data_IF_520466383450
#
_entry.id   IF_520466383450
#
_cell.length_a   1.000
_cell.length_b   1.000
_cell.length_c   1.000
_cell.angle_alpha   90.00
_cell.angle_beta   90.00
_cell.angle_gamma   90.00
#
_symmetry.space_group_name_H-M   'P 1'
#
loop_
_entity.id
_entity.type
_entity.pdbx_description
1 polymer ?
#
# COMPACT_ATOMS: atom_id res chain seq x y z
N UNK A 1 -6.69 4.04 26.34
CA UNK A 1 -8.38 4.75 26.78
C UNK A 1 -9.09 4.64 25.59
N UNK A 2 -10.29 4.78 25.74
CA UNK A 2 -11.26 4.81 24.36
C UNK A 2 -12.03 5.82 24.89
N UNK A 3 -12.45 6.82 23.86
CA UNK A 3 -13.07 8.04 24.36
C UNK A 3 -14.86 7.26 23.97
N UNK A 4 -15.57 7.38 25.04
CA UNK A 4 -16.73 6.43 25.19
C UNK A 4 -18.10 7.70 24.67
N UNK A 5 -17.39 9.18 24.89
CA UNK A 5 -18.11 10.36 24.81
C UNK A 5 -18.00 11.00 23.99
N UNK A 6 -17.13 10.63 22.61
CA UNK A 6 -16.63 11.10 21.66
C UNK A 6 -16.65 12.40 21.50
N UNK A 7 -15.94 13.10 22.80
CA UNK A 7 -16.11 14.38 22.72
C UNK A 7 -14.04 15.05 22.20
N UNK A 8 -13.23 14.05 22.20
CA UNK A 8 -11.88 14.30 22.26
C UNK A 8 -10.97 14.26 23.28
N UNK A 9 -11.78 14.21 24.20
CA UNK A 9 -10.71 14.08 25.43
C UNK A 9 -11.01 12.44 26.23
N UNK A 10 -10.05 11.99 26.43
CA UNK A 10 -9.69 11.28 27.38
C UNK A 10 -10.37 11.51 29.25
N UNK A 11 -11.27 11.09 29.25
CA UNK A 11 -11.56 11.36 30.72
C UNK A 11 -10.62 10.69 31.86
N UNK A 12 -10.40 11.25 33.25
CA UNK A 12 -9.88 10.44 34.03
C UNK A 12 -9.98 9.08 34.67
N UNK A 13 -10.81 8.74 34.64
CA UNK A 13 -11.14 7.35 34.32
C UNK A 13 -10.82 6.18 33.03
N UNK A 14 -10.47 7.08 31.92
CA UNK A 14 -10.59 6.38 30.74
C UNK A 14 -8.36 6.18 30.69
N UNK A 15 -8.07 7.09 31.44
CA UNK A 15 -6.21 7.31 31.39
C UNK A 15 -5.36 6.21 31.97
N UNK A 16 -5.14 5.66 31.59
CA UNK A 16 -3.52 4.37 32.22
C UNK A 16 -2.57 5.71 32.86
N UNK A 17 -2.51 5.31 33.80
CA UNK A 17 -1.59 5.77 35.11
C UNK A 17 -0.37 6.23 34.20
N UNK A 18 0.50 5.74 33.59
CA UNK A 18 1.80 5.96 32.88
C UNK A 18 1.86 7.36 32.52
N UNK A 19 3.24 7.78 32.37
CA UNK A 19 3.76 8.68 31.48
C UNK A 19 4.41 8.55 30.26
N UNK A 20 3.51 7.86 29.47
CA UNK A 20 3.97 7.56 27.89
C UNK A 20 3.26 8.57 27.26
N UNK A 21 3.41 9.71 26.79
CA UNK A 21 3.13 11.05 25.79
C UNK A 21 2.84 9.76 24.84
N UNK A 22 2.05 9.32 23.92
CA UNK A 22 1.69 8.86 22.86
C UNK A 22 0.39 9.71 22.63
N UNK A 23 0.83 9.88 21.40
CA UNK A 23 -0.29 10.57 20.15
C UNK A 23 -1.23 9.38 19.88
N UNK A 24 -2.55 9.34 20.68
CA UNK A 24 -3.61 8.26 19.89
C UNK A 24 -4.58 9.26 18.68
N UNK A 25 -4.24 8.85 17.52
CA UNK A 25 -5.18 9.02 16.63
C UNK A 25 -6.31 8.43 16.51
N UNK A 26 -7.61 8.62 17.53
CA UNK A 26 -8.95 8.31 17.37
C UNK A 26 -9.37 7.95 16.03
N UNK A 27 -9.63 7.83 15.25
CA UNK A 27 -10.46 7.62 14.07
C UNK A 27 -11.45 6.73 14.42
N UNK A 28 -12.68 7.03 13.83
CA UNK A 28 -14.10 6.70 14.23
C UNK A 28 -14.04 5.63 13.10
N UNK A 29 -13.29 4.73 12.83
CA UNK A 29 -13.42 3.50 11.86
C UNK A 29 -14.51 3.00 11.19
N UNK A 30 -15.37 3.51 12.56
CA UNK A 30 -17.20 2.29 12.60
C UNK A 30 -17.95 3.42 12.46
N UNK A 31 -18.11 4.47 12.43
CA UNK A 31 -19.02 5.51 12.19
C UNK A 31 -19.65 5.60 13.38
N UNK A 32 -19.38 5.07 14.48
CA UNK A 32 -19.93 5.40 15.62
C UNK A 32 -20.32 6.66 16.48
N UNK A 33 -19.56 7.58 16.31
CA UNK A 33 -19.32 9.10 16.56
C UNK A 33 -20.33 9.86 15.60
N UNK A 34 -21.59 10.50 15.97
CA UNK A 34 -22.38 11.33 14.34
C UNK A 34 -21.47 12.55 14.29
N UNK A 35 -20.84 12.11 13.28
CA UNK A 35 -20.20 13.12 12.28
C UNK A 35 -21.27 13.79 11.23
N UNK A 36 -20.89 15.03 11.14
CA UNK A 36 -21.52 15.98 10.57
C UNK A 36 -21.03 15.91 9.24
N UNK A 37 -20.73 14.74 8.56
CA UNK A 37 -20.57 14.91 6.98
C UNK A 37 -20.42 13.64 6.51
N UNK A 38 -20.14 13.78 4.97
CA UNK A 38 -19.97 12.43 4.26
C UNK A 38 -18.93 10.69 4.77
N UNK A 39 -18.94 9.91 3.92
CA UNK A 39 -18.00 8.82 4.25
C UNK A 39 -17.34 8.81 2.72
N UNK A 40 -16.31 9.04 2.25
CA UNK A 40 -15.36 8.52 1.19
C UNK A 40 -14.31 7.65 0.95
N UNK A 41 -15.20 6.71 0.29
CA UNK A 41 -13.85 5.19 1.10
C UNK A 41 -13.77 4.36 -0.65
N UNK A 42 -12.98 3.61 -0.59
CA UNK A 42 -12.44 3.12 -1.89
C UNK A 42 -11.57 2.31 -1.41
N UNK A 43 -11.11 1.23 -2.83
CA UNK A 43 -10.31 0.18 -2.60
C UNK A 43 -9.05 0.31 -3.89
N UNK A 44 -7.82 -0.09 -3.69
CA UNK A 44 -6.73 -0.79 -4.67
C UNK A 44 -6.57 -1.72 -5.15
N UNK A 45 -6.76 -2.20 -6.02
CA UNK A 45 -6.22 -3.92 -6.68
C UNK A 45 -5.10 -3.61 -7.84
N UNK A 46 -4.53 -4.80 -7.90
CA UNK A 46 -4.12 -4.57 -8.83
C UNK A 46 -5.14 -5.13 -10.22
N UNK A 47 -4.60 -5.48 -11.42
CA UNK A 47 -5.12 -6.08 -12.59
C UNK A 47 -5.65 -7.70 -12.19
N UNK A 48 -5.32 -8.02 -11.17
CA UNK A 48 -5.42 -9.04 -10.75
C UNK A 48 -6.19 -9.41 -9.68
N UNK A 49 -6.67 -8.30 -9.49
CA UNK A 49 -7.60 -7.95 -7.90
C UNK A 49 -6.98 -8.56 -6.64
N UNK A 50 -5.34 -8.43 -6.56
CA UNK A 50 -5.14 -8.35 -5.53
C UNK A 50 -4.99 -7.05 -4.88
N UNK A 51 -5.11 -7.01 -3.35
CA UNK A 51 -5.16 -5.69 -2.94
C UNK A 51 -3.94 -5.13 -2.67
N UNK A 52 -3.82 -3.76 -2.67
CA UNK A 52 -2.53 -3.41 -2.84
C UNK A 52 -2.50 -2.36 -1.60
N UNK A 53 -1.02 -3.15 -1.00
CA UNK A 53 -0.68 -2.24 0.10
C UNK A 53 0.60 -0.97 0.32
N UNK A 54 0.38 -0.23 1.41
CA UNK A 54 1.42 0.83 1.15
C UNK A 54 1.42 2.09 0.70
N UNK A 55 -0.09 1.96 0.09
CA UNK A 55 -0.25 3.23 -0.52
C UNK A 55 -0.83 4.41 -0.16
N UNK A 56 -0.32 5.35 -0.31
CA UNK A 56 -0.47 6.80 0.45
C UNK A 56 -1.83 7.70 -0.08
N UNK A 57 -3.11 7.58 0.23
CA UNK A 57 -4.03 8.01 -0.11
C UNK A 57 -4.33 9.36 0.15
N UNK A 58 -4.41 10.27 -0.65
CA UNK A 58 -4.97 11.83 -0.39
C UNK A 58 -6.01 12.49 -0.29
N UNK A 59 -6.80 12.77 0.46
CA UNK A 59 -7.99 13.89 -0.15
C UNK A 59 -7.26 15.23 0.27
N UNK A 60 -7.79 15.91 -1.25
CA UNK A 60 -7.11 17.49 -1.19
C UNK A 60 -8.72 18.26 -1.25
N UNK A 61 -8.82 19.45 -0.51
CA UNK A 61 -9.98 20.45 -0.57
C UNK A 61 -9.26 21.81 -0.36
N UNK A 62 -9.56 23.31 -0.94
CA UNK A 62 -8.72 23.77 -1.04
C UNK A 62 -8.86 24.65 0.75
N UNK A 63 -10.05 24.29 1.23
CA UNK A 63 -10.87 24.85 2.38
C UNK A 63 -10.63 23.57 3.57
N UNK A 64 -9.62 23.24 3.52
CA UNK A 64 -9.66 21.54 4.52
C UNK A 64 -8.47 20.60 4.07
N UNK A 65 -8.27 20.18 5.41
CA UNK A 65 -6.79 19.97 5.88
C UNK A 65 -7.28 18.39 6.43
N UNK A 66 -6.80 17.00 5.46
CA UNK A 66 -7.31 15.57 5.83
C UNK A 66 -5.38 15.54 5.50
N UNK A 67 -5.89 14.58 6.85
CA UNK A 67 -4.61 13.13 7.15
C UNK A 67 -4.76 12.47 5.81
N UNK A 68 -3.69 12.28 5.10
CA UNK A 68 -3.41 10.98 4.18
C UNK A 68 -3.89 9.54 4.82
N UNK A 69 -4.50 8.41 3.85
CA UNK A 69 -5.04 7.45 4.47
C UNK A 69 -3.35 6.66 4.03
N UNK A 70 -3.16 5.02 4.72
CA UNK A 70 -2.33 4.48 4.42
C UNK A 70 -3.06 3.14 4.28
N UNK A 71 -3.17 2.22 3.10
CA UNK A 71 -3.87 1.39 2.60
C UNK A 71 -3.44 0.30 3.54
N UNK A 72 -3.90 -0.74 4.08
CA UNK A 72 -3.11 -2.12 4.38
C UNK A 72 -3.48 -3.16 3.41
N UNK A 73 -3.44 -4.11 3.95
CA UNK A 73 -2.90 -5.86 3.42
C UNK A 73 -4.34 -5.77 2.81
N UNK A 74 -5.48 -5.18 3.29
CA UNK A 74 -7.02 -5.08 2.25
C UNK A 74 -6.97 -4.17 1.13
N UNK A 75 -6.24 -3.21 0.68
CA UNK A 75 -5.65 -1.99 -0.06
C UNK A 75 -6.79 -1.25 0.13
N UNK A 76 -7.76 -0.68 1.17
CA UNK A 76 -8.74 -0.13 1.55
C UNK A 76 -8.13 1.12 2.01
N UNK A 77 -9.28 2.08 1.54
CA UNK A 77 -9.19 3.56 2.54
C UNK A 77 -10.18 4.01 2.74
N UNK A 78 -10.19 4.81 3.70
CA UNK A 78 -11.59 5.48 4.26
C UNK A 78 -11.21 6.76 4.65
N UNK A 79 -12.08 7.98 4.26
CA UNK A 79 -11.69 9.24 4.95
C UNK A 79 -13.76 9.65 5.45
N UNK A 80 -13.41 9.80 6.86
CA UNK A 80 -14.87 10.13 7.42
C UNK A 80 -14.98 11.66 7.95
N UNK A 81 -16.09 11.58 8.02
CA UNK A 81 -16.55 13.28 8.75
C UNK A 81 -16.19 14.05 7.31
N UNK A 82 -16.05 14.28 6.01
CA UNK A 82 -16.00 14.85 5.25
C UNK A 82 -17.37 15.70 4.94
N UNK A 83 -16.49 17.10 5.02
CA UNK A 83 -18.12 18.34 4.79
C UNK A 83 -18.82 18.01 3.38
N UNK A 84 -20.06 18.08 3.35
CA UNK A 84 -20.78 18.16 2.57
C UNK A 84 -20.75 19.60 1.60
N UNK A 85 -21.20 19.60 0.21
CA UNK A 85 -21.24 20.82 -0.95
C UNK A 85 -19.94 20.72 -1.04
N UNK A 86 -18.83 20.53 -1.10
CA UNK A 86 -17.68 20.89 -1.35
C UNK A 86 -17.30 19.83 -2.81
N UNK A 87 -16.17 20.24 -2.90
CA UNK A 87 -15.49 19.11 -4.21
C UNK A 87 -14.05 18.99 -3.65
N UNK A 88 -13.94 17.52 -4.07
CA UNK A 88 -12.85 17.13 -3.33
C UNK A 88 -11.58 16.20 -4.85
N UNK A 89 -10.64 16.26 -4.43
CA UNK A 89 -9.62 15.44 -5.44
C UNK A 89 -8.98 13.96 -4.38
N UNK A 90 -9.15 12.97 -4.65
CA UNK A 90 -8.60 11.79 -4.49
C UNK A 90 -7.28 11.00 -4.60
N UNK A 91 -6.10 11.30 -4.33
CA UNK A 91 -5.29 10.78 -5.19
C UNK A 91 -4.39 9.85 -4.49
N UNK A 92 -4.00 8.83 -5.05
CA UNK A 92 -3.44 7.67 -4.31
C UNK A 92 -1.70 7.81 -5.08
N UNK A 93 -0.57 7.54 -4.22
CA UNK A 93 0.71 7.25 -4.47
C UNK A 93 1.36 6.25 -3.88
N UNK A 94 1.94 5.48 -4.68
CA UNK A 94 3.36 4.68 -4.19
C UNK A 94 4.28 4.63 -5.19
N UNK A 95 5.75 4.90 -4.79
CA UNK A 95 6.36 4.77 -5.43
C UNK A 95 7.86 4.22 -5.13
N UNK A 96 7.54 3.02 -4.48
CA UNK A 96 8.31 2.26 -4.06
C UNK A 96 9.09 0.85 -4.49
N UNK A 97 9.77 0.12 -4.63
CA UNK A 97 10.30 -1.40 -5.06
C UNK A 97 10.55 -1.11 -6.77
N UNK A 98 10.76 -0.41 -7.19
CA UNK A 98 10.66 -0.66 -9.03
C UNK A 98 11.36 -1.34 -9.24
N UNK A 99 11.96 -2.41 -9.09
CA UNK A 99 12.13 -4.03 -9.28
C UNK A 99 11.19 -4.93 -8.97
N UNK A 100 10.26 -4.71 -7.96
CA UNK A 100 8.99 -5.60 -7.95
C UNK A 100 8.43 -6.20 -9.01
N UNK A 101 8.30 -7.47 -9.61
CA UNK A 101 7.95 -8.24 -10.30
C UNK A 101 8.63 -7.80 -11.89
N UNK A 102 9.21 -7.01 -11.98
CA UNK A 102 10.07 -6.43 -12.95
C UNK A 102 11.25 -7.56 -13.60
N UNK A 103 11.20 -7.94 -14.66
CA UNK A 103 12.11 -9.16 -14.99
C UNK A 103 12.48 -9.31 -16.84
N UNK A 104 13.30 -9.42 -17.07
CA UNK A 104 13.51 -10.02 -18.45
C UNK A 104 12.47 -10.96 -19.69
N UNK A 105 11.34 -11.54 -18.62
CA UNK A 105 10.17 -12.58 -19.07
C UNK A 105 9.06 -11.45 -19.72
N UNK A 106 9.42 -9.74 -18.75
CA UNK A 106 8.09 -8.75 -19.41
C UNK A 106 8.68 -7.80 -20.79
N UNK A 107 10.20 -7.84 -20.92
CA UNK A 107 10.75 -7.51 -21.94
C UNK A 107 10.69 -8.48 -23.03
N UNK A 108 10.48 -9.62 -22.72
CA UNK A 108 10.06 -10.84 -24.18
C UNK A 108 8.47 -10.75 -24.32
N UNK A 109 7.51 -10.49 -23.66
CA UNK A 109 6.40 -9.59 -23.75
C UNK A 109 6.22 -8.40 -24.70
N UNK A 110 6.96 -7.19 -24.25
CA UNK A 110 6.46 -6.48 -24.88
C UNK A 110 7.15 -6.47 -26.08
N UNK A 111 8.40 -7.24 -26.05
CA UNK A 111 8.83 -7.75 -27.75
C UNK A 111 7.97 -8.10 -28.52
N UNK A 112 6.92 -8.88 -28.13
CA UNK A 112 6.23 -9.98 -28.91
C UNK A 112 5.32 -8.68 -29.25
N UNK A 113 4.82 -8.14 -28.32
CA UNK A 113 3.60 -7.01 -28.68
C UNK A 113 4.14 -6.15 -29.72
N UNK A 114 4.98 -5.89 -29.71
CA UNK A 114 5.79 -4.84 -30.72
C UNK A 114 5.66 -5.49 -31.93
N UNK A 115 6.57 -6.83 -32.02
CA UNK A 115 6.70 -7.37 -33.29
C UNK A 115 5.26 -7.91 -34.05
N UNK A 116 4.19 -8.08 -33.08
CA UNK A 116 2.77 -8.48 -33.36
C UNK A 116 2.62 -9.94 -33.44
N UNK A 117 3.65 -10.57 -32.84
CA UNK A 117 3.38 -11.80 -32.63
C UNK A 117 2.83 -12.75 -31.49
N UNK A 118 2.33 -11.37 -30.17
CA UNK A 118 1.38 -11.81 -28.88
C UNK A 118 1.06 -10.60 -28.54
N UNK A 119 -0.04 -10.09 -28.86
CA UNK A 119 -0.64 -8.65 -28.58
C UNK A 119 -0.67 -8.44 -26.98
N UNK A 120 -0.83 -7.60 -26.72
CA UNK A 120 -1.32 -7.24 -25.20
C UNK A 120 -2.93 -7.02 -25.28
N UNK A 121 -3.81 -7.99 -24.18
CA UNK A 121 -5.24 -8.02 -24.15
C UNK A 121 -5.49 -7.22 -22.99
N UNK A 122 -4.63 -6.86 -22.14
CA UNK A 122 -5.30 -5.87 -21.35
C UNK A 122 -5.10 -4.53 -21.28
N UNK A 123 -6.10 -3.05 -21.59
CA UNK A 123 -5.18 -1.59 -21.71
C UNK A 123 -4.12 -1.49 -20.90
N UNK A 124 -4.31 -2.22 -19.19
CA UNK A 124 -3.42 -2.15 -18.12
C UNK A 124 -2.12 -2.59 -18.28
N UNK A 125 -1.57 -3.25 -19.70
CA UNK A 125 -0.37 -4.10 -20.40
C UNK A 125 0.19 -2.75 -20.72
N UNK A 126 -0.50 -1.80 -21.64
CA UNK A 126 -0.03 -0.94 -22.21
C UNK A 126 0.65 0.12 -21.34
N UNK A 127 -0.14 0.32 -19.95
CA UNK A 127 0.63 1.67 -19.27
C UNK A 127 1.74 0.83 -18.54
N UNK A 128 1.82 -0.44 -18.02
CA UNK A 128 2.61 -0.87 -17.11
C UNK A 128 3.93 -1.04 -18.41
N UNK A 129 4.20 -1.58 -19.66
CA UNK A 129 4.94 -1.27 -20.55
C UNK A 129 5.49 0.30 -21.10
N UNK A 130 4.71 1.15 -20.83
CA UNK A 130 4.93 2.93 -20.80
C UNK A 130 6.23 3.35 -19.56
N UNK A 131 7.02 2.83 -19.38
CA UNK A 131 8.33 2.92 -18.56
C UNK A 131 8.71 4.36 -18.21
N UNK A 132 8.76 5.11 -19.68
CA UNK A 132 9.24 6.71 -20.08
C UNK A 132 8.25 7.51 -19.93
N UNK A 133 6.96 6.85 -19.46
CA UNK A 133 5.28 7.78 -19.09
C UNK A 133 5.20 8.65 -20.49
N UNK A 134 5.47 8.27 -21.40
CA UNK A 134 5.04 9.51 -22.86
C UNK A 134 3.72 9.36 -23.33
N UNK A 135 3.20 7.58 -23.10
CA UNK A 135 1.77 7.19 -23.39
C UNK A 135 2.14 6.54 -24.89
N UNK A 136 2.90 6.15 -25.19
CA UNK A 136 3.77 4.86 -26.17
C UNK A 136 4.14 3.93 -25.83
N UNK A 137 4.11 2.47 -26.45
CA UNK A 137 4.89 1.42 -25.97
C UNK A 137 5.94 1.44 -27.27
N UNK A 138 7.09 1.25 -27.07
CA UNK A 138 8.05 1.59 -27.69
C UNK A 138 9.33 0.53 -27.35
N UNK A 139 10.52 0.75 -28.45
CA UNK A 139 11.78 -0.03 -28.05
C UNK A 139 12.18 0.17 -26.98
N UNK A 140 12.01 1.88 -26.64
CA UNK A 140 12.68 2.90 -25.83
C UNK A 140 12.32 2.32 -24.31
N UNK A 141 11.31 2.31 -24.12
CA UNK A 141 10.68 1.58 -23.25
C UNK A 141 11.65 0.33 -22.62
N UNK A 142 11.82 -0.40 -23.15
CA UNK A 142 12.64 -1.62 -23.31
C UNK A 142 13.77 -1.72 -22.68
N UNK A 143 14.24 -0.47 -23.16
CA UNK A 143 15.46 0.13 -22.96
C UNK A 143 15.37 0.52 -21.24
N UNK A 144 14.77 1.49 -21.23
CA UNK A 144 14.73 1.57 -19.74
C UNK A 144 13.84 0.65 -18.35
N UNK A 145 13.24 -0.21 -19.13
CA UNK A 145 13.07 -1.73 -18.27
C UNK A 145 14.13 -2.06 -17.81
N UNK A 146 15.14 -2.53 -19.17
CA UNK A 146 16.64 -3.43 -18.95
C UNK A 146 17.40 -2.34 -18.23
N UNK A 147 17.62 -1.36 -18.18
CA UNK A 147 18.44 -0.68 -17.48
C UNK A 147 18.24 -0.64 -15.98
N UNK A 148 16.69 -0.54 -15.46
CA UNK A 148 16.15 -1.43 -14.42
C UNK A 148 16.72 -2.84 -14.02
N UNK A 149 16.02 -3.69 -15.14
CA UNK A 149 16.34 -5.42 -14.37
C UNK A 149 17.93 -5.15 -14.14
N UNK A 150 18.86 -4.95 -14.92
CA UNK A 150 20.34 -4.62 -14.77
C UNK A 150 20.87 -4.04 -13.43
N UNK A 151 20.24 -3.25 -13.01
CA UNK A 151 20.43 -2.51 -11.81
C UNK A 151 21.21 -1.29 -12.34
N UNK A 152 21.25 -0.96 -13.48
CA UNK A 152 22.43 0.48 -14.29
C UNK A 152 21.45 1.50 -13.75
N UNK A 153 19.85 1.67 -13.22
CA UNK A 153 19.23 2.39 -12.62
C UNK A 153 18.53 1.81 -11.34
N UNK A 154 18.10 2.57 -10.27
CA UNK A 154 17.92 2.14 -8.84
C UNK A 154 15.92 2.16 -8.92
N UNK A 155 15.62 3.14 -10.16
CA UNK A 155 14.37 3.65 -10.33
C UNK A 155 14.45 4.61 -11.47
N UNK A 156 13.31 4.30 -12.19
CA UNK A 156 12.70 4.61 -13.63
C UNK A 156 12.92 6.14 -13.68
N UNK A 157 13.54 6.90 -14.32
CA UNK A 157 13.71 8.29 -13.85
C UNK A 157 12.82 9.11 -14.53
N UNK A 158 11.97 8.72 -15.50
CA UNK A 158 10.72 9.61 -15.96
C UNK A 158 9.57 9.04 -15.47
N UNK A 159 9.26 7.20 -14.58
CA UNK A 159 8.19 7.11 -14.16
C UNK A 159 7.78 7.53 -12.75
N UNK A 160 7.03 6.43 -12.32
CA UNK A 160 6.86 6.04 -10.84
C UNK A 160 7.10 4.67 -11.07
N UNK A 161 7.10 3.82 -9.44
CA UNK A 161 6.77 2.44 -9.81
C UNK A 161 5.54 1.84 -9.92
N UNK A 162 4.80 2.57 -9.52
CA UNK A 162 3.28 2.46 -9.70
C UNK A 162 2.53 3.44 -10.65
N UNK A 163 1.37 3.29 -11.05
CA UNK A 163 0.36 4.24 -11.88
C UNK A 163 -1.09 3.55 -11.10
N UNK A 164 -1.81 4.63 -10.52
CA UNK A 164 -3.33 4.58 -10.77
C UNK A 164 -4.00 4.83 -11.34
N UNK A 165 -5.33 4.09 -11.94
CA UNK A 165 -5.88 4.09 -12.76
C UNK A 165 -7.75 3.82 -11.59
N UNK A 166 -8.26 5.55 -12.32
CA UNK A 166 -9.78 5.75 -11.34
C UNK A 166 -10.93 4.74 -12.36
N UNK A 167 -11.56 3.29 -12.02
CA UNK A 167 -11.67 2.70 -12.60
C UNK A 167 -12.85 3.06 -13.62
N UNK A 168 -14.11 4.42 -12.26
CA UNK A 168 -14.25 5.16 -13.41
C UNK A 168 -13.93 6.13 -14.69
N UNK A 169 -13.34 5.79 -15.14
CA UNK A 169 -12.58 6.54 -16.54
C UNK A 169 -12.90 5.07 -17.61
N UNK A 170 -13.48 3.97 -17.21
CA UNK A 170 -13.39 2.75 -18.32
C UNK A 170 -12.37 2.81 -19.41
N UNK A 171 -11.11 2.73 -19.17
CA UNK A 171 -10.20 2.35 -20.11
C UNK A 171 -10.34 1.33 -20.71
N UNK A 172 -10.11 1.24 -22.50
CA UNK A 172 -10.51 -0.15 -23.15
C UNK A 172 -8.65 -0.31 -23.84
N UNK A 173 -9.01 -1.26 -25.06
CA UNK A 173 -7.30 -1.53 -25.45
C UNK A 173 -7.03 -0.53 -26.33
N UNK A 174 -8.41 0.16 -27.30
CA UNK A 174 -8.00 1.07 -28.24
C UNK A 174 -7.95 2.15 -27.73
N UNK A 175 -7.93 2.60 -26.59
CA UNK A 175 -7.65 4.05 -25.58
C UNK A 175 -6.76 3.42 -24.16
N UNK A 176 -5.83 3.01 -24.35
CA UNK A 176 -5.18 2.40 -22.79
C UNK A 176 -4.73 3.98 -22.16
N UNK A 177 -4.74 5.22 -22.77
CA UNK A 177 -3.81 6.26 -22.39
C UNK A 177 -5.23 7.52 -21.82
N UNK A 178 -6.52 6.97 -21.98
CA UNK A 178 -7.47 8.07 -21.85
C UNK A 178 -7.88 7.79 -19.86
N UNK A 179 -7.11 7.71 -19.16
CA UNK A 179 -7.57 6.96 -17.80
C UNK A 179 -7.06 8.69 -17.12
N UNK A 180 -7.50 8.50 -16.06
CA UNK A 180 -7.37 9.67 -14.92
C UNK A 180 -6.65 8.82 -13.56
N UNK A 181 -5.44 9.33 -13.21
CA UNK A 181 -4.65 8.93 -11.69
C UNK A 181 -5.45 9.38 -10.70
N UNK A 182 -6.66 10.33 -10.67
CA UNK A 182 -7.37 11.18 -9.43
C UNK A 182 -8.84 10.78 -9.81
N UNK A 183 -9.58 10.69 -8.27
CA UNK A 183 -10.86 10.92 -8.69
C UNK A 183 -11.47 12.08 -7.94
N UNK A 184 -12.05 13.03 -8.72
CA UNK A 184 -12.53 14.09 -8.74
C UNK A 184 -14.02 14.20 -8.11
N UNK A 185 -14.34 14.82 -7.29
CA UNK A 185 -15.83 14.45 -6.52
C UNK A 185 -16.51 16.04 -6.35
N UNK A 186 -17.16 16.53 -7.45
CA UNK A 186 -17.76 17.42 -7.33
C UNK A 186 -19.18 18.22 -6.91
N UNK A 187 -19.53 18.77 -6.07
CA UNK A 187 -20.39 19.21 -4.78
C UNK A 187 -20.81 18.13 -4.00
N UNK A 188 -19.92 17.43 -3.56
CA UNK A 188 -20.49 15.80 -2.05
C UNK A 188 -21.59 16.33 -1.78
N UNK A 189 -22.71 15.64 -2.08
CA UNK A 189 -23.99 15.39 -1.83
C UNK A 189 -24.42 14.67 -0.93
N UNK A 190 -23.88 13.37 -0.67
CA UNK A 190 -24.71 11.80 -0.64
C UNK A 190 -23.26 11.75 0.77
N UNK A 191 -24.60 11.01 1.71
CA UNK A 191 -23.90 10.62 2.83
C UNK A 191 -22.38 9.37 2.89
N UNK A 192 -23.08 8.59 1.61
CA UNK A 192 -21.11 8.43 1.37
C UNK A 192 -21.13 7.72 -0.06
N UNK A 193 -19.82 7.61 -0.04
CA UNK A 193 -19.19 7.11 -1.41
C UNK A 193 -18.59 6.41 -1.43
N UNK A 194 -18.53 5.05 -1.39
CA UNK A 194 -17.68 3.54 -1.44
C UNK A 194 -17.13 3.14 -2.03
N UNK A 195 -17.36 3.73 -3.70
CA UNK A 195 -16.66 3.30 -4.83
C UNK A 195 -15.77 3.75 -5.54
N UNK A 196 -14.33 4.53 -4.85
CA UNK A 196 -13.81 5.70 -5.14
C UNK A 196 -12.48 4.52 -5.70
N UNK A 197 -13.09 3.40 -6.50
CA UNK A 197 -11.78 2.38 -6.27
C UNK A 197 -10.80 2.83 -7.77
N UNK A 198 -9.36 2.10 -7.38
CA UNK A 198 -8.52 2.58 -8.52
C UNK A 198 -7.89 1.19 -8.91
N UNK A 199 -7.30 0.90 -9.65
CA UNK A 199 -6.31 0.01 -10.29
C UNK A 199 -5.19 0.31 -10.42
N UNK A 200 -4.11 -0.24 -9.26
CA UNK A 200 -2.53 0.03 -8.65
C UNK A 200 -1.81 -0.99 -10.42
N UNK A 201 -1.62 0.06 -11.52
CA UNK A 201 -0.61 -0.77 -12.32
C UNK A 201 1.02 -0.46 -12.13
N UNK A 202 1.92 -1.88 -11.80
CA UNK A 202 2.97 -2.13 -11.68
C UNK A 202 3.54 -1.68 -13.05
N UNK A 203 4.63 -0.31 -13.18
CA UNK A 203 4.86 0.34 -14.33
C UNK A 203 6.66 -0.99 -14.26
N UNK A 204 6.58 -1.03 -15.33
CA UNK A 204 7.78 -2.57 -16.20
C UNK A 204 7.27 -3.80 -15.94
N UNK A 205 5.80 -4.18 -15.24
CA UNK A 205 5.51 -5.50 -14.90
C UNK A 205 4.37 -5.16 -16.03
N UNK A 206 4.21 -6.36 -17.09
CA UNK A 206 3.69 -6.37 -17.94
C UNK A 206 2.49 -8.06 -18.01
N UNK A 207 3.46 -8.86 -16.90
CA UNK A 207 2.83 -10.05 -16.53
C UNK A 207 1.74 -10.01 -15.41
N UNK A 208 1.61 -9.07 -14.48
CA UNK A 208 1.29 -8.53 -13.35
C UNK A 208 1.55 -9.74 -12.36
N UNK A 209 3.53 -9.99 -11.80
CA UNK A 209 3.50 -10.33 -11.02
C UNK A 209 4.61 -9.56 -9.91
N UNK A 210 4.38 -9.01 -9.88
CA UNK A 210 4.74 -8.30 -8.73
C UNK A 210 3.59 -8.45 -7.68
N UNK A 211 4.35 -8.48 -6.49
CA UNK A 211 3.53 -8.33 -5.06
C UNK A 211 3.24 -6.89 -4.53
N UNK A 212 1.78 -7.07 -4.55
CA UNK A 212 0.99 -5.97 -3.96
C UNK A 212 1.18 -5.61 -2.70
N UNK A 213 1.04 -7.27 -1.97
CA UNK A 213 1.20 -7.01 -0.58
C UNK A 213 2.52 -7.78 0.30
N UNK A 214 3.03 -7.24 1.13
CA UNK A 214 3.96 -8.04 1.86
C UNK A 214 3.66 -9.40 2.29
N UNK A 215 2.47 -9.61 2.85
CA UNK A 215 2.46 -11.01 3.00
C UNK A 215 2.02 -11.59 1.89
N UNK A 216 1.88 -11.71 0.87
CA UNK A 216 2.26 -12.25 -0.25
C UNK A 216 3.56 -12.42 -0.31
N UNK A 217 4.91 -12.52 -0.02
CA UNK A 217 5.86 -12.97 0.17
C UNK A 217 5.46 -14.76 0.00
N UNK A 218 4.74 -15.32 -1.09
CA UNK A 218 5.74 -16.64 -1.51
C UNK A 218 7.16 -16.40 -1.79
N UNK A 219 7.38 -17.70 -1.12
CA UNK A 219 9.26 -17.89 -1.62
C UNK A 219 9.59 -18.01 -2.61
N UNK A 220 9.87 -17.36 -3.04
CA UNK A 220 10.88 -17.30 -4.65
C UNK A 220 11.84 -19.03 -4.42
N UNK A 221 11.54 -20.00 -5.04
CA UNK A 221 12.20 -20.98 -5.11
C UNK A 221 12.23 -22.05 -4.08
N UNK A 222 10.87 -22.40 -3.26
CA UNK A 222 11.26 -23.67 -2.59
C UNK A 222 11.60 -22.67 -0.81
N UNK A 223 11.44 -21.89 -0.55
CA UNK A 223 11.91 -21.48 0.71
C UNK A 223 10.47 -21.44 1.54
N UNK A 224 10.34 -22.40 2.20
CA UNK A 224 9.88 -22.68 3.25
C UNK A 224 9.37 -21.45 4.27
N UNK A 225 8.19 -21.28 4.51
CA UNK A 225 7.80 -20.16 5.47
C UNK A 225 7.51 -20.90 6.75
N UNK A 226 8.41 -19.87 7.66
CA UNK A 226 8.69 -20.26 9.36
C UNK A 226 7.93 -19.25 10.22
N UNK A 227 7.22 -19.91 10.49
CA UNK A 227 6.12 -18.80 11.78
C UNK A 227 7.08 -19.42 12.56
N UNK A 228 7.09 -17.95 13.31
CA UNK A 228 7.78 -17.30 14.79
C UNK A 228 6.52 -16.87 15.77
N UNK A 229 6.35 -17.93 16.52
CA UNK A 229 5.58 -17.43 18.04
C UNK A 229 6.06 -16.61 18.70
N UNK A 230 5.40 -15.59 19.14
CA UNK A 230 5.56 -14.73 19.99
C UNK A 230 5.00 -14.74 21.03
N UNK A 231 5.19 -15.17 22.27
CA UNK A 231 4.56 -15.21 23.49
C UNK A 231 4.60 -13.73 23.60
N UNK A 232 3.12 -13.20 24.17
CA UNK A 232 3.12 -12.15 25.00
C UNK A 232 3.88 -11.64 26.22
N UNK A 233 4.44 -10.69 26.02
CA UNK A 233 5.45 -10.47 27.38
C UNK A 233 4.47 -10.01 28.41
N UNK A 234 4.03 -9.95 29.70
CA UNK A 234 3.36 -9.43 30.76
C UNK A 234 4.33 -8.18 30.95
N UNK A 235 3.50 -7.00 30.95
CA UNK A 235 4.43 -5.29 30.92
C UNK A 235 3.93 -5.45 32.49
N UNK A 236 5.16 -5.64 33.01
CA UNK A 236 5.02 -4.76 34.37
C UNK A 236 5.87 -3.45 34.40
N UNK A 237 6.40 -3.32 35.55
CA UNK A 237 6.59 -1.64 35.55
C UNK A 237 7.90 -1.06 35.15
N UNK A 238 7.80 0.62 34.45
CA UNK A 238 8.96 0.90 34.13
C UNK A 238 10.36 0.48 34.58
N UNK A 239 11.00 -0.38 34.10
CA UNK A 239 12.70 -0.86 34.92
C UNK A 239 12.65 -2.42 34.85
N UNK A 240 11.51 -2.84 34.32
CA UNK A 240 11.52 -4.35 34.28
C UNK A 240 12.24 -5.07 33.04
N UNK A 241 12.76 -6.29 33.27
CA UNK A 241 12.86 -6.78 31.94
C UNK A 241 11.80 -7.75 31.36
N UNK A 242 11.52 -7.06 30.17
CA UNK A 242 10.54 -7.97 29.23
C UNK A 242 11.48 -8.72 28.95
N UNK A 243 10.63 -10.46 28.78
CA UNK A 243 11.35 -11.44 27.99
C UNK A 243 10.74 -11.45 27.03
N UNK A 244 11.25 -11.61 25.37
CA UNK A 244 10.19 -12.14 24.77
C UNK A 244 10.90 -13.59 24.48
N UNK A 245 10.06 -14.73 23.79
CA UNK A 245 10.09 -15.54 23.56
C UNK A 245 9.92 -16.03 22.35
N UNK A 246 10.75 -16.35 21.79
CA UNK A 246 10.77 -16.91 20.07
C UNK A 246 11.22 -18.57 20.42
N UNK A 247 9.75 -18.83 19.91
CA UNK A 247 9.72 -20.55 19.63
C UNK A 247 9.78 -20.80 18.07
N UNK A 248 10.76 -21.59 16.95
CA UNK A 248 10.84 -22.27 15.92
C UNK A 248 10.81 -23.30 15.63
N UNK A 249 9.37 -24.25 15.52
CA UNK A 249 8.90 -25.67 15.71
C UNK A 249 10.01 -26.15 14.42
N UNK A 250 10.93 -25.79 13.63
CA UNK A 250 11.90 -26.27 12.43
C UNK A 250 13.08 -26.05 12.63
N UNK A 251 13.96 -26.70 11.87
CA UNK A 251 15.39 -26.69 12.09
C UNK A 251 15.97 -25.52 10.82
N UNK A 252 16.40 -24.87 11.18
CA UNK A 252 16.96 -23.48 10.15
C UNK A 252 18.30 -23.42 10.20
N UNK A 253 18.75 -23.84 8.89
CA UNK A 253 20.88 -23.38 8.72
C UNK A 253 21.06 -21.90 9.58
N UNK A 254 20.11 -20.67 9.23
CA UNK A 254 20.52 -19.03 9.56
C UNK A 254 18.91 -18.61 9.64
N UNK A 255 18.92 -17.34 10.61
CA UNK A 255 18.58 -16.48 9.90
C UNK A 255 18.61 -15.33 10.52
N UNK A 256 18.31 -14.46 9.78
CA UNK A 256 18.06 -13.05 10.48
C UNK A 256 16.71 -12.11 10.77
N UNK A 257 17.15 -11.36 11.69
CA UNK A 257 15.99 -10.24 11.80
C UNK A 257 16.14 -9.06 12.41
N UNK A 258 15.17 -8.10 12.24
CA UNK A 258 15.73 -7.05 13.09
C UNK A 258 14.26 -6.48 13.73
N UNK A 259 14.99 -6.18 15.10
CA UNK A 259 13.35 -6.05 16.67
C UNK A 259 13.74 -4.36 15.98
N UNK A 260 12.50 -3.71 15.78
CA UNK A 260 12.68 -2.20 16.18
C UNK A 260 11.71 -1.73 17.28
N UNK A 261 11.98 -1.24 18.71
CA UNK A 261 11.54 -1.16 19.38
C UNK A 261 11.40 0.00 19.97
N UNK A 262 10.39 0.68 20.54
CA UNK A 262 10.07 2.40 20.84
C UNK A 262 9.85 1.88 22.54
N UNK A 263 10.96 2.90 23.45
CA UNK A 263 10.99 2.64 24.85
C UNK A 263 11.93 1.49 25.61
N UNK A 264 12.52 0.19 25.15
CA UNK A 264 13.31 -0.27 25.35
C UNK A 264 14.62 -0.85 25.16
N UNK A 265 14.97 -1.20 25.86
CA UNK A 265 16.72 -1.16 25.72
C UNK A 265 16.84 -2.58 25.80
N UNK A 266 17.85 -2.83 24.75
CA UNK A 266 18.41 -4.40 24.32
C UNK A 266 19.07 -4.58 25.47
N UNK A 267 18.83 -5.39 25.86
CA UNK A 267 20.03 -5.81 26.99
C UNK A 267 20.70 -7.36 26.61
N UNK A 268 20.26 -7.84 26.01
CA UNK A 268 20.86 -9.39 25.12
C UNK A 268 20.15 -10.70 24.79
N UNK A 269 20.15 -11.50 23.78
CA UNK A 269 20.01 -12.65 23.74
C UNK A 269 20.42 -13.75 23.89
N UNK A 270 19.46 -14.75 24.80
CA UNK A 270 20.21 -15.78 25.32
C UNK A 270 19.44 -16.96 24.50
N UNK A 271 20.44 -18.49 24.30
CA UNK A 271 19.50 -19.01 23.27
C UNK A 271 19.60 -20.51 24.28
N UNK A 272 18.43 -20.41 23.98
CA UNK A 272 18.09 -22.28 25.12
C UNK A 272 18.14 -23.07 23.83
N UNK A 273 19.12 -24.03 24.02
CA UNK A 273 19.19 -25.50 23.40
C UNK A 273 18.52 -26.23 23.80
N UNK A 274 17.69 -26.80 23.59
CA UNK A 274 16.39 -28.22 23.42
C UNK A 274 17.38 -29.29 23.09
#
# INVERSE_FOLDING_TARGET
GVDHNCNGQIEWSERNKDHCTTTIVITDNAGVCPGSGSILAGEILTPRTDAVELVNVFLSNPDYVFPSYLTLTDGRFRFGSVPYNESYTITPARNDNHKNGVSTLDLVRIQKHLLGIEVFTSPYQFIAADANNNQQVSAIDMIEIRKLVLGIYPTFPQNQSWRFVDVGTGITLENPWQHSEIIQITDLASDSMMYNDFVAVKVGDVNNTAKANALQVLPRDGQRIVFVNVTEADTEEAGDLVKINFTIDEQLEGFQWTLESSGLEYMGMESSTI
#
